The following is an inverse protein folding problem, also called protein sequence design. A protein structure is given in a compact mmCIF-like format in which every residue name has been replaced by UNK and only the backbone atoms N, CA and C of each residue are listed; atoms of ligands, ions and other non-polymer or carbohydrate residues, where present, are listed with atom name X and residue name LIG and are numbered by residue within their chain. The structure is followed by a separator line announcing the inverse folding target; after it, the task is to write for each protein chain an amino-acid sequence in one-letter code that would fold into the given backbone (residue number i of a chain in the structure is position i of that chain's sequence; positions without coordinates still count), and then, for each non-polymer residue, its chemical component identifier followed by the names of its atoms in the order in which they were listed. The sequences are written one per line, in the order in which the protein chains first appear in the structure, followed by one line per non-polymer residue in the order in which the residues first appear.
data_IF_754422703912
#
_entry.id   IF_754422703912
#
_cell.length_a   1.000
_cell.length_b   1.000
_cell.length_c   1.000
_cell.angle_alpha   90.00
_cell.angle_beta   90.00
_cell.angle_gamma   90.00
#
_symmetry.space_group_name_H-M   'P 1'
#
loop_
_entity.id
_entity.type
_entity.pdbx_description
1 polymer ?
#
# COMPACT_ATOMS: atom_id res chain seq x y z
N UNK A 1 10.72 -4.33 -15.09
CA UNK A 1 11.07 -4.12 -13.51
C UNK A 1 12.09 -3.12 -13.80
N UNK A 2 11.97 -1.62 -14.03
CA UNK A 2 12.87 -1.07 -14.44
C UNK A 2 13.76 -0.86 -12.89
N UNK A 3 14.53 -1.36 -11.79
CA UNK A 3 15.05 -1.28 -10.98
C UNK A 3 16.79 0.02 -10.82
N UNK A 4 16.16 0.58 -12.04
CA UNK A 4 17.07 1.79 -12.22
C UNK A 4 16.73 2.61 -13.00
N UNK A 5 15.35 3.08 -12.65
CA UNK A 5 15.06 4.50 -12.76
C UNK A 5 16.08 5.90 -12.34
N UNK A 6 16.83 6.40 -12.86
CA UNK A 6 17.45 7.46 -12.54
C UNK A 6 16.63 8.58 -11.69
N UNK A 7 15.56 9.13 -12.40
CA UNK A 7 14.42 9.85 -11.71
C UNK A 7 13.81 8.86 -10.57
N UNK A 8 13.76 7.65 -10.14
CA UNK A 8 13.16 7.28 -8.57
C UNK A 8 13.54 8.13 -7.79
N UNK A 9 12.83 8.77 -6.65
CA UNK A 9 13.16 9.09 -5.36
C UNK A 9 14.15 8.31 -4.57
N UNK A 10 15.06 8.75 -4.30
CA UNK A 10 16.04 7.96 -3.07
C UNK A 10 16.68 8.79 -2.13
N UNK A 11 15.41 8.52 -0.76
CA UNK A 11 15.35 9.86 0.39
C UNK A 11 16.62 8.76 0.75
N UNK A 12 17.15 9.81 1.52
CA UNK A 12 18.18 9.40 2.19
C UNK A 12 17.92 9.00 3.82
N UNK A 13 16.72 8.90 4.03
CA UNK A 13 16.21 8.94 5.70
C UNK A 13 14.68 8.77 5.25
N UNK A 14 13.44 6.92 5.60
CA UNK A 14 12.71 6.68 6.02
C UNK A 14 12.22 6.73 7.23
N UNK A 15 11.32 7.45 7.91
CA UNK A 15 10.76 7.88 9.21
C UNK A 15 9.94 6.41 9.42
N UNK A 16 9.52 5.40 8.56
CA UNK A 16 8.89 4.33 8.76
C UNK A 16 7.13 4.24 9.02
N UNK A 17 7.49 5.62 8.80
CA UNK A 17 5.65 5.72 8.96
C UNK A 17 4.48 5.59 7.31
N UNK A 18 3.96 4.88 7.66
CA UNK A 18 2.94 4.49 6.25
C UNK A 18 1.41 4.54 6.35
N UNK A 19 1.21 5.25 5.43
CA UNK A 19 -0.24 5.81 5.07
C UNK A 19 -0.87 5.73 3.96
N UNK A 20 -1.63 4.71 3.95
CA UNK A 20 -3.06 4.42 2.58
C UNK A 20 -4.37 5.26 3.30
N UNK A 21 -4.47 5.89 2.28
CA UNK A 21 -5.74 7.04 2.53
C UNK A 21 -6.74 6.88 1.23
N UNK A 22 -8.21 6.39 1.82
CA UNK A 22 -9.26 6.47 1.04
C UNK A 22 -8.63 5.25 -0.57
N UNK A 23 -8.06 4.08 -0.60
CA UNK A 23 -7.70 3.54 -0.78
C UNK A 23 -8.81 2.44 -1.52
N UNK A 24 -8.68 2.93 -2.95
CA UNK A 24 -9.99 1.75 -3.90
C UNK A 24 -9.06 0.58 -4.56
N UNK A 25 -9.37 -0.38 -4.57
CA UNK A 25 -8.52 -1.38 -5.18
C UNK A 25 -9.19 -2.96 -5.54
N UNK A 26 -8.87 -3.00 -6.58
CA UNK A 26 -9.33 -4.38 -7.07
C UNK A 26 -8.13 -5.36 -7.64
N UNK A 27 -8.20 -6.33 -7.94
CA UNK A 27 -7.38 -7.07 -8.60
C UNK A 27 -7.33 -7.04 -10.37
N UNK A 28 -6.26 -6.77 -11.28
CA UNK A 28 -6.35 -6.57 -12.62
C UNK A 28 -6.80 -7.42 -13.37
N UNK A 29 -6.99 -8.87 -12.94
CA UNK A 29 -7.23 -10.18 -13.40
C UNK A 29 -9.19 -10.08 -13.27
N UNK A 30 -9.66 -9.40 -12.25
CA UNK A 30 -10.98 -9.30 -11.65
C UNK A 30 -11.16 -7.60 -11.13
N UNK A 31 -11.61 -7.43 -12.12
CA UNK A 31 -11.67 -5.51 -12.26
C UNK A 31 -13.20 -5.51 -11.95
N UNK A 32 -13.96 -6.41 -11.98
CA UNK A 32 -15.65 -6.32 -11.31
C UNK A 32 -16.23 -6.34 -9.79
N UNK A 33 -14.76 -6.90 -9.37
CA UNK A 33 -14.78 -6.95 -7.95
C UNK A 33 -13.82 -6.32 -7.10
N UNK A 34 -14.49 -5.52 -6.47
CA UNK A 34 -13.55 -4.84 -5.53
C UNK A 34 -13.50 -5.48 -4.08
N UNK A 35 -12.02 -5.40 -3.65
CA UNK A 35 -11.23 -6.14 -2.71
C UNK A 35 -11.38 -4.81 -1.30
N UNK A 36 -11.04 -3.46 -1.82
CA UNK A 36 -11.28 -2.21 -1.09
C UNK A 36 -12.15 -1.11 -1.66
N UNK A 37 -12.75 -0.46 -0.92
CA UNK A 37 -13.75 0.94 -1.03
C UNK A 37 -13.32 1.85 -0.28
N UNK A 38 -12.36 2.89 -0.10
CA UNK A 38 -11.89 3.95 0.55
C UNK A 38 -11.69 3.37 1.79
N UNK A 39 -10.24 2.41 1.60
CA UNK A 39 -9.24 2.19 2.68
C UNK A 39 -8.48 2.97 3.26
N UNK A 40 -7.96 2.98 4.44
CA UNK A 40 -7.52 4.14 5.02
C UNK A 40 -6.30 3.35 6.38
N UNK A 41 -5.62 3.02 6.14
CA UNK A 41 -4.50 2.80 7.24
C UNK A 41 -3.00 3.60 7.31
N UNK A 42 -3.37 3.64 8.92
CA UNK A 42 -1.78 4.91 9.11
C UNK A 42 -1.35 3.52 9.73
N UNK A 43 0.04 3.10 9.74
CA UNK A 43 0.86 2.37 10.38
C UNK A 43 2.06 3.65 10.74
N UNK A 44 2.14 3.90 12.61
CA UNK A 44 3.42 4.54 13.11
C UNK A 44 4.62 4.10 13.48
N UNK A 45 5.47 4.60 13.17
CA UNK A 45 7.13 4.48 13.04
C UNK A 45 7.24 3.36 14.77
N UNK A 46 7.88 2.56 14.33
CA UNK A 46 8.73 2.27 15.65
C UNK A 46 7.20 0.98 16.19
N UNK A 47 6.59 0.56 15.34
CA UNK A 47 5.31 0.07 15.82
C UNK A 47 5.07 -1.59 15.66
N UNK A 48 4.11 -2.13 15.33
CA UNK A 48 4.13 -4.07 15.11
C UNK A 48 2.35 -3.49 15.13
N UNK A 49 1.73 -3.67 13.59
CA UNK A 49 0.47 -4.10 13.29
C UNK A 49 -0.18 -5.14 13.03
N UNK A 50 -0.51 -6.13 13.34
CA UNK A 50 -1.44 -7.05 12.98
C UNK A 50 -1.93 -6.89 12.18
N UNK A 51 -2.56 -7.59 11.07
CA UNK A 51 -3.77 -7.59 9.88
C UNK A 51 -4.53 -9.18 10.47
N UNK A 52 -5.53 -8.98 10.78
CA UNK A 52 -6.79 -10.14 11.00
C UNK A 52 -8.02 -10.48 10.60
N UNK A 53 -8.36 -11.15 10.41
CA UNK A 53 -9.36 -11.27 9.30
C UNK A 53 -9.90 -12.77 8.84
N UNK A 54 -10.68 -13.02 8.28
CA UNK A 54 -11.12 -14.49 7.50
C UNK A 54 -10.10 -14.28 5.70
N UNK A 55 -9.55 -15.89 5.73
CA UNK A 55 -9.03 -15.89 4.81
C UNK A 55 -9.94 -15.11 3.31
N UNK A 56 -9.15 -14.11 2.39
CA UNK A 56 -9.80 -13.62 0.85
C UNK A 56 -9.87 -12.05 1.24
N UNK A 57 -10.29 -11.47 2.91
CA UNK A 57 -10.79 -10.33 3.05
C UNK A 57 -9.59 -8.93 2.37
N UNK A 58 -8.52 -9.65 1.69
CA UNK A 58 -7.56 -8.88 1.38
C UNK A 58 -6.29 -7.97 2.39
N UNK A 59 -5.99 -8.93 3.27
CA UNK A 59 -5.13 -9.21 3.94
C UNK A 59 -3.73 -8.74 3.70
N UNK A 60 -3.08 -9.99 2.69
CA UNK A 60 -2.18 -9.83 1.92
C UNK A 60 -2.01 -9.11 0.52
N UNK A 61 -3.32 -8.57 0.01
CA UNK A 61 -3.37 -7.38 -0.77
C UNK A 61 -2.82 -6.13 0.32
N UNK A 62 -3.01 -5.20 0.97
CA UNK A 62 -2.69 -4.82 1.51
C UNK A 62 -0.79 -4.27 1.65
N UNK A 63 -0.62 -5.62 2.01
CA UNK A 63 0.82 -5.74 1.78
C UNK A 63 1.37 -5.85 0.73
N UNK A 64 1.03 -6.43 -0.21
CA UNK A 64 1.06 -6.18 -2.20
C UNK A 64 1.30 -4.51 -2.38
N UNK A 65 -0.18 -3.78 -2.17
CA UNK A 65 -0.01 -2.59 -2.24
C UNK A 65 1.17 -1.70 -1.32
N UNK A 66 1.31 -1.87 -0.22
CA UNK A 66 2.70 -1.34 0.29
C UNK A 66 4.30 -2.00 -0.33
N UNK A 67 4.24 -2.23 -0.79
CA UNK A 67 5.42 -3.41 -1.46
C UNK A 67 5.36 -3.15 -2.81
N UNK A 68 3.83 -2.08 -3.24
CA UNK A 68 4.41 -1.33 -4.82
C UNK A 68 4.18 -3.27 -5.64
N UNK A 69 3.87 -3.96 -5.50
CA UNK A 69 3.25 -4.96 -6.21
C UNK A 69 1.95 -4.91 -7.12
N UNK A 70 0.77 -3.78 -6.73
CA UNK A 70 -0.17 -3.93 -6.91
C UNK A 70 -0.52 -1.69 -6.59
N UNK A 71 -0.55 -1.26 -8.19
CA UNK A 71 -0.66 0.47 -7.85
C UNK A 71 -2.71 -0.01 -7.84
N UNK A 72 -3.10 0.62 -6.39
CA UNK A 72 -4.48 0.97 -5.97
C UNK A 72 -5.19 1.89 -7.72
N UNK A 73 -6.35 2.31 -7.91
CA UNK A 73 -7.35 2.88 -8.38
C UNK A 73 -7.22 4.23 -8.04
N UNK A 74 -7.33 4.22 -6.74
CA UNK A 74 -7.11 5.58 -6.05
C UNK A 74 -6.11 5.47 -5.46
N UNK A 75 -5.05 6.75 -5.88
CA UNK A 75 -3.75 6.70 -5.59
C UNK A 75 -3.07 7.88 -4.32
N UNK A 76 -3.47 7.38 -2.82
CA UNK A 76 -2.72 8.08 -1.89
C UNK A 76 -2.23 7.03 -1.06
N UNK A 77 -1.15 6.34 -1.36
CA UNK A 77 -0.08 5.81 -0.91
C UNK A 77 1.21 6.79 -0.46
N UNK A 78 1.76 7.26 1.00
CA UNK A 78 2.38 7.82 1.11
C UNK A 78 3.76 7.40 2.44
N UNK A 79 4.56 6.93 2.27
CA UNK A 79 5.82 6.72 2.80
C UNK A 79 6.11 8.44 3.61
N UNK A 80 6.43 8.67 4.55
CA UNK A 80 6.84 9.81 5.15
C UNK A 80 8.72 9.66 5.69
N UNK A 81 9.07 10.37 4.32
CA UNK A 81 10.57 11.44 4.19
C UNK A 81 10.37 12.20 5.31
N UNK A 82 11.76 11.77 6.07
CA UNK A 82 11.84 12.65 7.15
C UNK A 82 13.03 14.20 6.32
#
# INVERSE_FOLDING_TARGET
MDSDDPNGLKPERINGEIKLKDVDFCYPSRFKQMIFVGLSLKVQPMTIVALAGQSGLGKSTIIGIIQRFYDPLSSKVTYCIG
#
